data_IF_276346704753
#
_entry.id   IF_276346704753
#
_cell.length_a   1.000
_cell.length_b   1.000
_cell.length_c   1.000
_cell.angle_alpha   90.00
_cell.angle_beta   90.00
_cell.angle_gamma   90.00
#
_symmetry.space_group_name_H-M   'P 1'
#
loop_
_entity.id
_entity.type
_entity.pdbx_description
1 polymer ?
#
# COMPACT_ATOMS: atom_id res chain seq x y z
N UNK A 1 1.11 9.21 27.91
CA UNK A 1 0.53 9.28 26.50
C UNK A 1 1.10 7.86 26.14
N UNK A 2 0.99 6.96 24.95
CA UNK A 2 1.62 5.52 24.64
C UNK A 2 2.84 6.00 23.75
N UNK A 3 4.26 5.82 24.14
CA UNK A 3 5.44 5.76 23.36
C UNK A 3 5.54 4.49 23.13
N UNK A 4 4.70 3.82 22.59
CA UNK A 4 4.93 2.10 21.76
C UNK A 4 3.75 2.33 20.41
N UNK A 5 4.91 1.57 19.80
CA UNK A 5 4.39 0.99 18.31
C UNK A 5 2.53 0.14 18.38
N UNK A 6 1.52 1.18 18.01
CA UNK A 6 0.47 0.94 18.51
C UNK A 6 0.13 -0.28 17.19
N UNK A 7 0.21 -1.04 17.85
CA UNK A 7 -0.32 -2.68 16.83
C UNK A 7 -1.98 -2.70 17.20
N UNK A 8 -2.56 -3.96 16.92
CA UNK A 8 -3.68 -4.65 16.64
C UNK A 8 -4.22 -5.04 17.89
N UNK A 9 -3.32 -5.15 18.52
CA UNK A 9 -3.04 -6.04 19.96
C UNK A 9 -3.05 -4.79 21.06
N UNK A 10 -2.91 -3.85 20.75
CA UNK A 10 -2.98 -2.41 21.80
C UNK A 10 -3.58 -1.23 21.25
N UNK A 11 -4.44 -1.27 19.86
CA UNK A 11 -5.24 -0.21 19.42
C UNK A 11 -6.70 0.16 19.96
N UNK A 12 -7.30 -0.83 20.62
CA UNK A 12 -8.56 -1.03 21.55
C UNK A 12 -8.00 0.10 22.95
N UNK A 13 -7.22 -0.38 23.49
CA UNK A 13 -6.73 0.49 25.02
C UNK A 13 -6.04 2.01 24.31
N UNK A 14 -5.57 1.80 23.07
CA UNK A 14 -4.93 3.00 23.08
C UNK A 14 -6.47 4.13 22.72
N UNK A 15 -7.08 3.75 22.43
CA UNK A 15 -8.31 4.58 21.85
C UNK A 15 -9.51 4.74 22.98
N UNK A 16 -9.35 3.80 24.45
CA UNK A 16 -9.69 3.95 25.16
C UNK A 16 -9.11 5.42 26.05
N UNK A 17 -8.34 5.60 25.50
CA UNK A 17 -7.42 6.87 26.36
C UNK A 17 -7.87 8.22 25.99
N UNK A 18 -8.59 7.96 24.57
CA UNK A 18 -9.30 9.11 24.25
C UNK A 18 -10.71 9.42 24.05
N UNK A 19 -11.35 8.11 24.19
CA UNK A 19 -12.78 7.78 24.53
C UNK A 19 -13.21 7.66 25.84
N UNK A 20 -12.46 7.12 27.25
CA UNK A 20 -12.94 7.03 28.45
C UNK A 20 -13.28 5.84 28.91
N UNK A 21 -14.13 5.34 28.03
CA UNK A 21 -14.66 3.59 28.14
C UNK A 21 -14.21 3.09 27.55
N UNK A 22 -13.00 1.90 28.47
CA UNK A 22 -12.74 0.57 27.59
C UNK A 22 -12.95 -0.15 27.09
N UNK A 23 -14.01 -0.79 27.32
CA UNK A 23 -14.89 -1.73 26.35
C UNK A 23 -15.36 -1.04 25.24
N UNK A 24 -16.11 -0.30 25.58
CA UNK A 24 -16.86 0.29 24.16
C UNK A 24 -15.80 0.90 23.16
N UNK A 25 -14.93 1.61 23.24
CA UNK A 25 -13.61 1.84 22.58
C UNK A 25 -12.77 0.23 21.94
N UNK A 26 -12.79 -0.66 22.70
CA UNK A 26 -12.59 -1.93 21.57
C UNK A 26 -13.43 -2.55 21.50
N UNK A 27 -14.57 -2.93 21.57
CA UNK A 27 -15.54 -2.91 20.55
C UNK A 27 -15.74 -1.87 19.30
N UNK A 28 -15.58 -0.91 19.54
CA UNK A 28 -15.38 0.14 18.39
C UNK A 28 -13.92 0.09 17.36
N UNK A 29 -13.24 -0.71 18.09
CA UNK A 29 -11.80 -0.47 17.37
C UNK A 29 -11.99 -1.81 16.66
N UNK A 30 -13.10 -3.14 16.61
CA UNK A 30 -12.79 -4.21 16.39
C UNK A 30 -13.76 -4.15 15.06
N UNK A 31 -15.03 -2.91 15.49
CA UNK A 31 -16.14 -2.67 14.21
C UNK A 31 -15.45 -1.80 13.53
N UNK A 32 -14.82 -1.21 13.73
CA UNK A 32 -13.28 -0.23 12.52
C UNK A 32 -12.20 -1.33 11.66
N UNK A 33 -12.01 -1.53 12.48
CA UNK A 33 -10.57 -2.47 11.74
C UNK A 33 -11.81 -3.59 10.38
N UNK A 34 -12.75 -4.62 11.09
CA UNK A 34 -13.79 -5.06 10.61
C UNK A 34 -14.24 -4.41 9.04
N UNK A 35 -14.74 -3.45 9.33
CA UNK A 35 -14.94 -2.16 8.57
C UNK A 35 -14.18 -1.77 7.35
N UNK A 36 -12.97 -1.61 7.68
CA UNK A 36 -11.79 -1.63 7.02
C UNK A 36 -11.06 -2.53 6.10
N UNK A 37 -11.34 -3.93 6.50
CA UNK A 37 -11.47 -4.90 5.75
C UNK A 37 -11.98 -5.19 4.58
N UNK A 38 -13.78 -4.68 4.72
CA UNK A 38 -14.82 -4.68 3.87
C UNK A 38 -14.53 -3.93 2.58
N UNK A 39 -14.24 -2.56 2.73
CA UNK A 39 -13.60 -1.59 2.11
C UNK A 39 -12.67 -2.10 1.48
N UNK A 40 -11.28 -2.12 1.77
CA UNK A 40 -10.16 -2.90 1.08
C UNK A 40 -10.80 -3.89 -0.03
N UNK A 41 -12.01 -4.72 0.14
CA UNK A 41 -12.24 -5.95 -0.59
C UNK A 41 -13.11 -5.42 -1.97
N UNK A 42 -13.50 -4.33 -1.49
CA UNK A 42 -14.61 -3.50 -2.92
C UNK A 42 -13.74 -3.37 -3.72
N UNK A 43 -12.94 -2.23 -2.84
CA UNK A 43 -11.71 -1.57 -3.99
C UNK A 43 -10.61 -2.15 -4.47
N UNK A 44 -10.32 -3.37 -4.14
CA UNK A 44 -9.79 -4.65 -4.70
C UNK A 44 -10.29 -4.97 -5.88
N UNK A 45 -11.41 -5.48 -5.85
CA UNK A 45 -12.29 -6.14 -6.74
C UNK A 45 -12.48 -5.58 -7.84
N UNK A 46 -13.08 -3.98 -7.95
CA UNK A 46 -13.13 -3.26 -8.58
C UNK A 46 -11.86 -2.36 -9.61
N UNK A 47 -10.58 -2.14 -8.75
CA UNK A 47 -9.39 -2.22 -9.55
C UNK A 47 -8.80 -2.94 -10.15
N UNK A 48 -9.04 -4.64 -9.64
CA UNK A 48 -8.52 -5.46 -10.05
C UNK A 48 -9.05 -6.08 -11.39
N UNK A 49 -10.31 -5.44 -11.50
CA UNK A 49 -11.55 -4.93 -12.78
C UNK A 49 -11.00 -4.33 -13.77
N UNK A 50 -10.43 -3.60 -13.68
CA UNK A 50 -10.35 -2.27 -14.28
C UNK A 50 -8.63 -3.04 -14.91
N UNK A 51 -7.92 -3.08 -14.51
CA UNK A 51 -6.40 -3.81 -14.71
C UNK A 51 -6.64 -5.16 -15.69
N UNK A 52 -7.45 -5.90 -15.33
CA UNK A 52 -7.32 -7.23 -15.77
C UNK A 52 -7.72 -7.00 -17.24
N UNK A 53 -8.94 -6.09 -17.22
CA UNK A 53 -9.54 -6.35 -18.60
C UNK A 53 -8.97 -4.99 -19.61
N UNK A 54 -8.22 -3.55 -19.08
CA UNK A 54 -7.56 -2.78 -19.55
C UNK A 54 -6.29 -3.70 -20.02
N UNK A 55 -5.49 -4.29 -19.32
CA UNK A 55 -3.73 -5.02 -19.61
C UNK A 55 -4.16 -5.76 -20.37
N UNK A 56 -4.60 -7.27 -19.68
CA UNK A 56 -4.81 -8.80 -19.84
C UNK A 56 -5.97 -8.83 -20.90
N UNK A 57 -6.96 -8.47 -20.80
CA UNK A 57 -8.01 -8.45 -21.74
C UNK A 57 -8.82 -9.95 -21.46
N UNK A 58 -9.25 -10.23 -19.98
CA UNK A 58 -9.53 -11.22 -19.33
C UNK A 58 -10.19 -11.23 -18.62
N UNK A 59 -12.02 -11.47 -19.29
CA UNK A 59 -13.20 -11.40 -18.28
C UNK A 59 -13.48 -12.59 -17.43
N UNK A 60 -12.76 -12.79 -16.07
CA UNK A 60 -12.84 -13.86 -15.32
C UNK A 60 -14.05 -13.42 -14.18
N UNK A 61 -14.44 -14.59 -13.92
CA UNK A 61 -15.88 -13.95 -12.93
C UNK A 61 -15.26 -13.89 -11.55
N UNK A 62 -16.81 -12.88 -10.90
CA UNK A 62 -16.25 -11.98 -9.93
C UNK A 62 -15.58 -12.82 -8.53
N UNK A 63 -16.55 -14.00 -8.40
CA UNK A 63 -16.21 -15.17 -7.39
C UNK A 63 -15.10 -15.71 -7.60
N UNK A 64 -14.55 -16.08 -8.63
CA UNK A 64 -13.25 -17.28 -9.05
C UNK A 64 -11.99 -15.98 -8.70
N UNK A 65 -12.40 -14.49 -9.23
CA UNK A 65 -11.46 -13.54 -8.53
C UNK A 65 -11.42 -13.09 -7.54
N UNK A 66 -12.35 -13.15 -6.47
CA UNK A 66 -12.09 -13.03 -5.38
C UNK A 66 -11.74 -14.18 -4.71
N UNK A 67 -12.08 -15.44 -4.55
CA UNK A 67 -11.14 -17.02 -3.93
C UNK A 67 -9.96 -16.60 -4.62
N UNK A 68 -9.33 -16.41 -5.69
CA UNK A 68 -7.88 -16.41 -5.78
C UNK A 68 -7.20 -15.15 -5.38
N UNK A 69 -7.51 -13.84 -5.29
CA UNK A 69 -6.72 -12.60 -4.41
C UNK A 69 -6.91 -12.84 -3.15
N UNK A 70 -8.53 -13.26 -2.58
CA UNK A 70 -8.27 -14.39 -1.08
C UNK A 70 -7.09 -14.96 -0.70
N UNK A 71 -7.06 -15.61 -1.78
CA UNK A 71 -5.95 -16.90 -1.13
C UNK A 71 -5.20 -16.68 -0.85
N UNK A 72 -4.81 -16.00 -2.50
CA UNK A 72 -2.84 -15.57 -2.33
C UNK A 72 -2.91 -14.72 -1.03
N UNK A 73 -3.91 -13.89 -0.72
CA UNK A 73 -3.36 -12.66 0.37
C UNK A 73 -3.43 -13.29 1.72
N UNK A 74 -4.30 -14.44 1.83
CA UNK A 74 -4.53 -15.11 3.31
C UNK A 74 -3.94 -16.26 3.70
N UNK A 75 -2.97 -17.09 2.40
CA UNK A 75 -2.73 -18.07 2.91
C UNK A 75 -1.01 -17.65 3.69
N UNK A 76 -0.50 -17.11 2.81
CA UNK A 76 0.97 -16.14 3.43
C UNK A 76 0.70 -16.06 5.47
N UNK A 77 -0.33 -15.14 5.31
CA UNK A 77 -0.74 -14.63 6.73
C UNK A 77 -1.24 -16.10 7.48
N UNK A 78 -1.62 -16.40 6.92
CA UNK A 78 -2.66 -18.22 8.05
C UNK A 78 -1.35 -18.89 8.27
N UNK A 79 -0.56 -19.22 7.56
CA UNK A 79 0.77 -19.42 7.42
C UNK A 79 1.65 -18.88 8.38
N UNK A 80 2.48 -17.83 8.69
CA UNK A 80 2.98 -16.83 9.78
C UNK A 80 2.25 -16.82 10.84
N UNK A 81 0.60 -17.31 10.21
CA UNK A 81 -0.10 -17.03 12.17
C UNK A 81 0.17 -18.86 12.75
N UNK A 82 0.10 -19.75 12.24
CA UNK A 82 -0.37 -20.85 12.71
C UNK A 82 1.46 -21.60 12.88
N UNK A 83 2.54 -20.47 12.32
CA UNK A 83 4.08 -21.05 12.95
C UNK A 83 4.13 -20.51 13.92
N UNK A 84 3.55 -19.35 14.01
CA UNK A 84 3.74 -18.68 15.33
C UNK A 84 2.92 -19.21 16.70
N UNK A 85 1.93 -20.01 16.18
CA UNK A 85 0.65 -20.35 17.50
C UNK A 85 2.07 -21.71 18.19
N UNK A 86 2.62 -22.04 17.02
CA UNK A 86 3.27 -23.61 17.86
C UNK A 86 4.64 -23.31 17.83
N UNK A 87 5.64 -22.32 17.61
CA UNK A 87 7.00 -21.74 18.07
C UNK A 87 6.16 -20.84 19.05
N UNK A 88 6.27 -21.35 20.05
CA UNK A 88 6.59 -20.61 21.70
C UNK A 88 7.04 -19.36 21.79
N UNK A 89 6.61 -17.96 21.37
CA UNK A 89 7.41 -16.99 22.80
C UNK A 89 8.10 -15.57 21.98
N UNK A 90 7.56 -15.64 20.39
CA UNK A 90 7.99 -14.25 19.60
C UNK A 90 6.81 -13.32 19.22
N UNK A 91 5.82 -13.14 20.11
CA UNK A 91 4.51 -12.38 19.64
C UNK A 91 4.60 -10.96 18.84
N UNK A 92 5.81 -10.95 18.01
CA UNK A 92 5.64 -9.34 17.35
C UNK A 92 6.66 -9.30 16.39
N UNK A 93 7.84 -10.33 16.39
CA UNK A 93 8.85 -9.98 15.11
C UNK A 93 8.26 -10.45 13.97
N UNK A 94 8.03 -11.35 13.67
CA UNK A 94 7.20 -12.13 11.71
C UNK A 94 6.29 -11.38 11.57
N UNK A 95 5.32 -11.33 12.37
CA UNK A 95 4.28 -10.05 11.93
C UNK A 95 4.61 -8.53 11.65
N UNK A 96 5.55 -8.21 12.26
CA UNK A 96 6.49 -6.98 11.87
C UNK A 96 7.50 -7.13 11.05
N UNK A 97 7.90 -8.45 10.46
CA UNK A 97 8.60 -8.40 9.29
C UNK A 97 7.79 -8.51 7.78
N UNK A 98 6.10 -9.06 7.91
CA UNK A 98 6.18 -9.47 6.28
C UNK A 98 5.19 -7.67 6.86
N UNK A 99 4.66 -7.22 7.18
CA UNK A 99 4.48 -5.86 7.27
C UNK A 99 5.37 -4.95 6.60
N UNK A 100 6.60 -5.16 7.05
CA UNK A 100 7.60 -4.12 6.95
C UNK A 100 8.00 -4.55 5.09
N UNK A 101 7.65 -5.70 4.66
CA UNK A 101 7.37 -5.97 3.62
C UNK A 101 6.83 -5.79 2.74
N UNK A 102 5.53 -5.29 3.04
CA UNK A 102 4.50 -4.78 2.58
C UNK A 102 4.68 -3.50 1.98
N UNK A 103 5.02 -2.63 3.07
CA UNK A 103 5.47 -1.06 3.29
C UNK A 103 6.59 -1.07 1.74
N UNK A 104 7.85 -1.47 2.03
CA UNK A 104 8.34 -1.63 0.63
C UNK A 104 7.96 -1.81 -0.74
N UNK A 105 7.51 -3.15 -0.56
CA UNK A 105 6.62 -3.61 -1.97
C UNK A 105 5.68 -2.61 -2.60
N UNK A 106 4.95 -1.37 -1.53
CA UNK A 106 4.26 -0.52 -1.30
C UNK A 106 4.79 1.00 -2.20
N UNK A 107 6.01 1.30 -1.45
CA UNK A 107 6.65 2.51 -1.78
C UNK A 107 7.02 2.42 -3.02
N UNK A 108 7.82 0.86 -4.10
CA UNK A 108 8.30 0.58 -4.93
C UNK A 108 6.94 0.98 -5.75
N UNK A 109 5.78 0.72 -5.56
CA UNK A 109 4.57 0.72 -6.14
C UNK A 109 4.05 1.98 -6.70
N UNK A 110 3.98 2.83 -5.62
CA UNK A 110 3.20 3.99 -6.04
C UNK A 110 3.92 5.06 -6.65
N UNK A 111 5.26 5.25 -7.21
CA UNK A 111 5.39 6.21 -7.87
C UNK A 111 5.06 5.89 -9.48
N UNK A 112 5.18 4.34 -9.47
CA UNK A 112 4.70 3.74 -11.06
C UNK A 112 3.46 3.84 -11.45
N UNK A 113 2.41 3.87 -10.50
CA UNK A 113 1.22 3.74 -10.51
C UNK A 113 0.98 5.78 -10.76
N UNK A 114 1.72 6.32 -10.00
CA UNK A 114 1.48 7.92 -9.90
C UNK A 114 2.03 8.93 -10.91
N UNK A 115 3.30 8.37 -11.58
CA UNK A 115 3.78 9.26 -12.79
C UNK A 115 2.88 8.81 -13.75
N UNK A 116 2.73 8.11 -14.14
CA UNK A 116 1.09 7.43 -15.77
C UNK A 116 0.31 8.40 -15.66
N UNK A 117 -0.45 8.06 -14.25
CA UNK A 117 -1.78 9.07 -13.91
C UNK A 117 -1.36 10.30 -14.14
N UNK A 118 -0.44 10.77 -13.53
CA UNK A 118 -0.05 12.51 -13.77
C UNK A 118 0.26 12.76 -15.40
N UNK A 119 0.71 11.96 -16.01
CA UNK A 119 1.17 12.77 -17.50
C UNK A 119 0.01 12.35 -18.40
N UNK A 120 -1.32 11.18 -18.00
CA UNK A 120 -2.38 11.21 -18.93
C UNK A 120 -3.26 12.16 -18.54
N UNK A 121 -3.19 12.92 -16.99
CA UNK A 121 -4.41 13.92 -16.67
C UNK A 121 -3.91 15.15 -17.46
N UNK A 122 -2.35 15.17 -17.73
CA UNK A 122 -2.02 16.43 -17.88
C UNK A 122 -1.69 16.56 -19.59
N UNK A 123 -2.23 15.66 -20.23
CA UNK A 123 -1.64 15.58 -21.81
C UNK A 123 -3.09 16.02 -22.49
N UNK A 124 -2.89 17.21 -23.53
CA UNK A 124 -4.64 17.28 -24.11
C UNK A 124 -4.46 16.64 -24.91
N UNK A 125 -3.71 15.20 -25.56
CA UNK A 125 -4.02 14.57 -26.67
C UNK A 125 -4.69 13.55 -26.03
N UNK A 126 -5.14 13.19 -24.84
CA UNK A 126 -5.86 11.69 -24.26
C UNK A 126 -6.98 12.48 -23.27
N UNK A 127 -6.67 13.83 -23.03
CA UNK A 127 -8.15 14.29 -22.30
C UNK A 127 -9.16 15.18 -23.08
N UNK A 128 -8.43 15.61 -24.06
CA UNK A 128 -9.32 16.63 -24.88
C UNK A 128 -9.54 17.92 -24.34
N UNK A 129 -9.10 19.30 -25.70
CA UNK A 129 -8.58 20.38 -25.13
C UNK A 129 -9.46 20.95 -24.49
N UNK A 130 -10.80 20.51 -24.30
CA UNK A 130 -11.59 21.44 -23.11
C UNK A 130 -11.76 20.35 -21.68
N UNK A 131 -11.14 19.73 -21.55
CA UNK A 131 -11.42 18.80 -20.20
C UNK A 131 -9.66 18.76 -19.56
N UNK A 132 -8.42 19.44 -20.31
CA UNK A 132 -7.31 19.45 -19.71
C UNK A 132 -7.09 19.96 -18.44
N UNK A 133 -6.37 19.42 -17.23
CA UNK A 133 -5.88 20.37 -16.09
C UNK A 133 -5.49 21.53 -16.25
N UNK A 134 -6.00 22.94 -15.55
CA UNK A 134 -4.93 24.06 -15.93
C UNK A 134 -3.50 23.89 -14.93
N UNK A 135 -2.76 25.10 -15.66
CA UNK A 135 -1.63 25.00 -15.67
C UNK A 135 -0.98 24.83 -13.99
N UNK A 136 -1.84 25.57 -13.57
CA UNK A 136 -1.50 25.89 -11.85
C UNK A 136 -1.86 24.50 -11.26
N UNK A 137 -3.02 24.12 -11.65
CA UNK A 137 -3.71 22.90 -10.86
C UNK A 137 -2.52 21.61 -11.39
N UNK A 138 -2.05 21.51 -12.61
CA UNK A 138 -1.01 20.78 -13.16
C UNK A 138 0.25 20.86 -12.19
N UNK A 139 0.83 22.48 -11.81
CA UNK A 139 1.86 22.38 -11.09
C UNK A 139 1.72 21.79 -9.39
N UNK A 140 0.43 22.15 -8.84
CA UNK A 140 -0.07 21.78 -7.29
C UNK A 140 0.10 20.36 -7.78
N UNK A 141 -0.42 19.36 -8.42
CA UNK A 141 -0.74 18.11 -8.65
C UNK A 141 1.11 17.70 -8.92
N UNK A 142 2.11 17.79 -9.30
CA UNK A 142 3.62 17.50 -9.64
C UNK A 142 4.00 18.03 -8.30
N UNK A 143 3.15 18.90 -7.78
CA UNK A 143 4.32 18.83 -6.64
C UNK A 143 3.87 18.24 -5.12
N UNK A 144 2.84 17.39 -5.15
CA UNK A 144 2.17 17.02 -4.41
C UNK A 144 2.59 15.24 -4.96
N UNK A 145 3.19 14.94 -6.13
CA UNK A 145 3.67 13.53 -6.40
C UNK A 145 5.08 13.63 -5.96
N UNK A 146 5.61 15.05 -6.23
CA UNK A 146 6.90 14.66 -5.74
C UNK A 146 7.58 14.76 -4.49
N UNK A 147 6.55 15.18 -3.48
CA UNK A 147 6.50 14.73 -2.04
C UNK A 147 6.20 13.80 -1.74
N UNK A 148 5.39 13.32 -2.42
CA UNK A 148 4.92 11.77 -2.08
C UNK A 148 6.06 10.24 -2.04
N UNK A 149 6.56 11.22 -3.06
CA UNK A 149 7.89 10.19 -3.63
C UNK A 149 9.50 10.42 -3.09
N UNK A 150 9.27 11.89 -2.71
CA UNK A 150 10.63 11.85 -1.19
C UNK A 150 9.90 11.38 -0.26
N UNK A 151 9.00 11.29 -0.06
CA UNK A 151 8.65 10.48 1.35
C UNK A 151 8.44 9.32 1.56
N UNK A 152 7.99 8.59 0.43
CA UNK A 152 8.04 6.83 0.24
C UNK A 152 9.76 6.47 -0.12
N UNK A 153 10.27 7.61 -1.02
CA UNK A 153 12.27 6.77 -0.78
C UNK A 153 12.74 6.97 0.52
N UNK A 154 12.24 8.28 1.69
CA UNK A 154 12.70 7.77 3.11
C UNK A 154 11.89 6.90 3.81
N UNK A 155 11.03 6.66 3.30
CA UNK A 155 10.32 5.23 4.30
C UNK A 155 10.89 4.04 3.95
N UNK A 156 11.31 4.03 2.62
CA UNK A 156 12.04 2.90 1.57
C UNK A 156 13.13 2.64 2.26
N UNK A 157 14.04 3.91 2.51
CA UNK A 157 15.32 3.71 2.94
C UNK A 157 15.34 3.33 4.35
N UNK A 158 14.40 4.20 5.35
CA UNK A 158 14.34 3.50 6.50
C UNK A 158 14.32 2.01 6.77
N UNK A 159 13.03 1.69 6.30
CA UNK A 159 12.63 0.06 6.23
C UNK A 159 13.94 -0.76 5.70
N UNK A 160 14.36 -0.50 4.75
CA UNK A 160 15.88 -1.08 4.08
C UNK A 160 16.97 -1.03 4.96
N UNK A 161 17.34 -0.02 5.90
CA UNK A 161 18.22 -0.01 6.77
C UNK A 161 18.07 -1.07 7.94
N UNK A 162 16.70 -0.54 8.29
CA UNK A 162 15.86 -2.03 9.70
C UNK A 162 16.27 -3.39 9.31
N UNK A 163 16.02 -4.21 7.98
CA UNK A 163 16.31 -5.50 7.85
C UNK A 163 17.54 -5.92 7.22
N UNK A 164 18.86 -5.14 7.64
CA UNK A 164 20.00 -5.41 7.39
C UNK A 164 19.55 -5.76 5.86
N UNK A 165 19.29 -5.94 5.11
CA UNK A 165 19.09 -6.16 3.81
C UNK A 165 20.41 -5.59 3.05
N UNK A 166 21.17 -6.29 2.35
CA UNK A 166 22.33 -6.27 1.53
C UNK A 166 22.21 -5.04 0.65
N UNK A 167 23.25 -4.33 0.03
CA UNK A 167 23.14 -3.11 -0.63
C UNK A 167 22.22 -3.47 -2.07
N UNK A 168 22.19 -5.02 -2.54
CA UNK A 168 21.25 -5.50 -3.71
C UNK A 168 19.96 -4.96 -3.50
N UNK A 169 19.39 -5.23 -2.86
CA UNK A 169 17.78 -4.42 -2.61
C UNK A 169 17.68 -2.87 -2.83
N UNK A 170 18.38 -2.04 -2.36
CA UNK A 170 18.70 -0.85 -2.42
C UNK A 170 18.72 -0.41 -4.06
N UNK A 171 19.70 -0.88 -4.21
CA UNK A 171 20.01 -1.11 -5.59
C UNK A 171 19.12 -1.36 -6.78
N UNK A 172 18.74 -2.31 -6.54
CA UNK A 172 17.03 -2.94 -7.50
C UNK A 172 16.14 -1.35 -7.07
N UNK A 173 15.83 -1.20 -5.83
CA UNK A 173 14.93 -0.04 -6.12
C UNK A 173 15.12 0.98 -6.90
N UNK A 174 16.31 1.53 -6.75
CA UNK A 174 16.73 2.49 -7.24
C UNK A 174 17.29 2.32 -9.04
N UNK A 175 17.13 1.46 -8.67
CA UNK A 175 17.55 1.20 -10.81
C UNK A 175 16.16 0.84 -11.34
N UNK A 176 15.28 0.68 -10.38
CA UNK A 176 13.67 0.06 -11.36
C UNK A 176 13.36 1.75 -11.24
N UNK A 177 13.56 2.40 -10.32
CA UNK A 177 13.06 4.04 -10.35
C UNK A 177 13.75 4.51 -11.20
N UNK A 178 15.21 4.74 -11.23
CA UNK A 178 16.31 5.40 -12.48
C UNK A 178 15.37 5.11 -13.88
N UNK A 179 15.57 3.46 -13.79
CA UNK A 179 14.95 2.81 -15.18
C UNK A 179 13.58 3.36 -15.67
N UNK A 180 12.97 3.66 -14.86
CA UNK A 180 11.79 3.92 -14.73
C UNK A 180 11.50 5.33 -15.43
N UNK A 181 12.53 6.13 -14.61
CA UNK A 181 12.55 8.35 -14.85
C UNK A 181 13.01 8.46 -16.52
N UNK A 182 14.02 7.10 -16.82
CA UNK A 182 14.78 7.41 -18.13
C UNK A 182 13.62 7.32 -19.29
N UNK A 183 12.98 5.89 -19.15
CA UNK A 183 11.66 5.34 -20.02
C UNK A 183 10.53 6.73 -19.92
N UNK A 184 10.53 7.55 -18.82
CA UNK A 184 9.54 8.55 -19.58
C UNK A 184 10.17 10.00 -19.42
N UNK A 185 11.36 10.41 -19.35
CA UNK A 185 11.98 11.26 -20.16
C UNK A 185 12.42 11.40 -21.47
N UNK A 186 12.13 9.73 -22.09
CA UNK A 186 12.33 9.45 -23.62
C UNK A 186 10.93 9.16 -24.07
N UNK A 187 10.09 9.82 -23.64
CA UNK A 187 8.73 9.24 -24.10
C UNK A 187 7.86 10.79 -24.09
#
# INVERSE_FOLDING_TARGET
GFCTAIGLSNGGSALASLVGSSEFAATLFAIGVLAAGQASTMTGSLAGQYVMEGFLGLHIPLWLRLLVTRSIALVPALVVAVWQSTAAGESAASLSAVNDWLNILQSIQLPFALLPLLHFVGDAKVMGHDWVIGSRLKSVCWACALALIVINAYLLHSQLANLKAGPFMFALGVAAFGGYLVLMGTA
#
